data_IF_513770476074
#
_entry.id   IF_513770476074
#
_cell.length_a   1.000
_cell.length_b   1.000
_cell.length_c   1.000
_cell.angle_alpha   90.00
_cell.angle_beta   90.00
_cell.angle_gamma   90.00
#
_symmetry.space_group_name_H-M   'P 1'
#
loop_
_entity.id
_entity.type
_entity.pdbx_description
1 polymer ?
#
# COMPACT_ATOMS: atom_id res chain seq x y z
N UNK A 1 17.93 14.49 -13.93
CA UNK A 1 17.64 13.58 -14.71
C UNK A 1 15.84 14.04 -14.72
N UNK A 2 15.31 13.76 -15.23
CA UNK A 2 13.67 13.57 -15.28
C UNK A 2 12.93 12.10 -14.03
N UNK A 3 12.36 12.42 -12.91
CA UNK A 3 11.76 11.49 -12.41
C UNK A 3 10.32 11.86 -12.74
N UNK A 4 9.63 10.72 -12.73
CA UNK A 4 7.84 10.49 -12.93
C UNK A 4 7.18 10.25 -12.62
N UNK A 5 5.94 10.56 -11.91
CA UNK A 5 5.42 9.92 -11.05
C UNK A 5 3.75 9.75 -12.25
N UNK A 6 3.22 7.99 -11.73
CA UNK A 6 2.74 7.10 -11.83
C UNK A 6 1.41 7.79 -11.30
N UNK A 7 0.23 8.37 -10.47
CA UNK A 7 -0.66 8.25 -9.66
C UNK A 7 -1.97 7.48 -9.86
N UNK A 8 -2.24 6.51 -9.16
CA UNK A 8 -3.46 5.53 -9.33
C UNK A 8 -4.01 5.45 -8.41
N UNK A 9 -5.67 5.57 -8.54
CA UNK A 9 -6.45 5.66 -7.31
C UNK A 9 -7.11 4.44 -7.41
N UNK A 10 -7.57 4.18 -6.64
CA UNK A 10 -8.66 2.53 -6.58
C UNK A 10 -9.57 2.17 -5.39
N UNK A 11 -10.74 2.12 -5.42
CA UNK A 11 -11.23 1.44 -4.40
C UNK A 11 -11.71 -0.10 -4.87
N UNK A 12 -11.48 -0.81 -3.03
CA UNK A 12 -11.43 -2.14 -2.96
C UNK A 12 -12.02 -2.45 -1.95
N UNK A 13 -13.05 -3.73 -2.23
CA UNK A 13 -13.72 -4.25 -0.95
C UNK A 13 -13.15 -5.53 -0.60
N UNK A 14 -13.36 -6.05 0.53
CA UNK A 14 -13.11 -7.37 1.02
C UNK A 14 -14.77 -7.76 1.76
N UNK A 15 -15.38 -8.60 1.33
CA UNK A 15 -16.40 -9.53 2.00
C UNK A 15 -16.14 -10.51 2.68
N UNK A 16 -16.53 -10.63 4.40
CA UNK A 16 -16.10 -11.57 5.28
C UNK A 16 -17.28 -12.22 5.64
N UNK A 17 -17.77 -13.46 5.48
CA UNK A 17 -18.66 -14.35 5.91
C UNK A 17 -18.19 -15.64 6.85
N UNK A 18 -19.47 -16.25 7.35
CA UNK A 18 -19.32 -17.71 7.63
C UNK A 18 -18.37 -18.70 7.26
N UNK A 19 -18.29 -18.54 5.55
CA UNK A 19 -17.43 -18.78 4.91
C UNK A 19 -16.06 -18.64 4.66
N UNK A 20 -15.92 -17.48 5.04
CA UNK A 20 -14.77 -16.89 5.15
C UNK A 20 -13.11 -16.87 6.44
N UNK A 21 -13.99 -18.84 6.98
CA UNK A 21 -13.28 -19.28 7.76
C UNK A 21 -12.35 -18.27 9.17
N UNK A 22 -11.71 -18.96 9.84
CA UNK A 22 -11.03 -17.73 11.28
C UNK A 22 -9.88 -17.69 11.26
N UNK A 23 -9.41 -18.00 10.08
CA UNK A 23 -8.07 -17.65 9.47
C UNK A 23 -7.68 -15.99 9.37
N UNK A 24 -6.61 -15.75 9.34
CA UNK A 24 -6.24 -13.73 8.85
C UNK A 24 -6.93 -14.04 6.86
N UNK A 25 -7.55 -13.00 6.65
CA UNK A 25 -7.79 -12.83 6.04
C UNK A 25 -7.32 -11.60 5.11
N UNK A 26 -6.54 -12.00 4.17
CA UNK A 26 -5.72 -11.01 3.23
C UNK A 26 -6.60 -9.59 2.38
N UNK A 27 -6.65 -8.65 2.61
CA UNK A 27 -6.75 -7.68 1.87
C UNK A 27 -6.67 -7.66 0.16
N UNK A 28 -7.56 -7.45 -0.73
CA UNK A 28 -7.04 -7.96 -2.00
C UNK A 28 -6.33 -6.55 -2.32
N UNK A 29 -5.08 -7.37 -3.28
CA UNK A 29 -4.08 -7.07 -3.95
C UNK A 29 -4.64 -5.65 -5.19
N UNK A 30 -3.91 -4.45 -4.85
CA UNK A 30 -4.17 -3.49 -5.71
C UNK A 30 -3.68 -4.18 -7.54
N UNK A 31 -4.05 -3.70 -8.35
CA UNK A 31 -3.78 -3.82 -9.84
C UNK A 31 -2.59 -3.67 -10.24
N UNK A 32 -2.03 -4.38 -10.47
CA UNK A 32 -0.38 -4.50 -11.27
C UNK A 32 -0.33 -3.09 -12.32
N UNK A 33 0.50 -1.80 -11.83
CA UNK A 33 0.85 -1.10 -12.80
C UNK A 33 2.20 -1.67 -14.32
N UNK A 34 1.50 -1.39 -15.25
CA UNK A 34 2.54 -1.17 -16.21
C UNK A 34 3.39 -0.43 -16.07
N UNK A 35 4.74 -0.49 -16.44
CA UNK A 35 5.90 0.29 -16.55
C UNK A 35 6.06 0.68 -17.73
N UNK A 36 6.56 1.80 -18.39
CA UNK A 36 6.23 2.20 -19.65
C UNK A 36 7.73 1.52 -20.30
N UNK A 37 8.06 1.33 -21.55
CA UNK A 37 9.23 0.45 -21.95
C UNK A 37 10.20 1.17 -21.99
N UNK A 38 11.55 0.58 -21.24
CA UNK A 38 12.96 1.52 -21.02
C UNK A 38 13.10 2.58 -20.01
N UNK A 39 11.98 2.32 -19.14
CA UNK A 39 11.96 3.04 -18.00
C UNK A 39 12.03 2.34 -17.00
N UNK A 40 12.71 2.75 -15.54
CA UNK A 40 13.00 1.67 -14.23
C UNK A 40 12.12 1.93 -13.10
N UNK A 41 11.45 1.24 -12.69
CA UNK A 41 10.66 1.70 -11.13
C UNK A 41 11.29 2.18 -10.02
N UNK A 42 11.86 2.95 -9.36
CA UNK A 42 12.07 3.30 -8.21
C UNK A 42 11.41 3.63 -7.05
N UNK A 43 10.89 3.84 -6.85
CA UNK A 43 10.11 3.47 -5.39
C UNK A 43 8.32 3.19 -5.62
N UNK A 44 7.67 2.80 -4.43
CA UNK A 44 6.32 2.70 -4.58
C UNK A 44 5.89 3.02 -3.24
N UNK A 45 4.72 3.92 -3.56
CA UNK A 45 3.97 4.75 -2.12
C UNK A 45 2.86 3.83 -2.40
N UNK A 46 2.38 3.04 -1.69
CA UNK A 46 0.34 2.92 -0.73
C UNK A 46 -0.26 3.87 0.08
N UNK A 47 -0.72 4.74 -0.02
CA UNK A 47 -1.47 5.62 0.89
C UNK A 47 -3.20 5.34 0.81
N UNK A 48 -3.71 4.87 2.22
CA UNK A 48 -5.48 4.75 2.24
C UNK A 48 -5.85 5.90 3.08
N UNK A 49 -6.50 6.27 1.86
CA UNK A 49 -7.36 7.96 2.38
C UNK A 49 -8.55 7.53 3.26
N UNK A 50 -9.25 6.29 2.97
CA UNK A 50 -10.46 6.10 3.84
C UNK A 50 -10.19 4.69 3.79
N UNK A 51 -11.11 4.12 4.97
CA UNK A 51 -10.81 2.90 4.98
C UNK A 51 -12.23 2.85 5.98
N UNK A 52 -13.45 1.91 5.97
CA UNK A 52 -14.71 1.96 6.13
C UNK A 52 -15.08 0.04 6.33
N UNK A 53 -15.67 -0.27 7.46
CA UNK A 53 -16.05 -1.37 7.57
C UNK A 53 -17.61 -1.34 7.77
N UNK A 54 -18.75 -2.06 7.16
CA UNK A 54 -19.84 -2.34 7.42
C UNK A 54 -20.33 -3.69 7.66
N UNK A 55 -21.08 -3.94 8.63
CA UNK A 55 -21.21 -4.84 9.72
C UNK A 55 -22.43 -5.41 9.57
N UNK A 56 -22.81 -6.59 9.41
CA UNK A 56 -24.16 -7.38 9.53
C UNK A 56 -24.41 -8.11 10.28
N UNK A 57 -24.62 -8.45 11.81
CA UNK A 57 -24.61 -9.56 13.27
C UNK A 57 -26.00 -9.94 13.57
N UNK A 58 -26.70 -11.15 12.89
CA UNK A 58 -27.54 -11.73 13.42
C UNK A 58 -27.67 -12.74 14.40
N UNK A 59 -26.59 -13.72 14.32
CA UNK A 59 -26.46 -14.76 14.79
C UNK A 59 -25.89 -14.10 16.81
N UNK A 60 -25.89 -13.14 16.93
CA UNK A 60 -25.58 -12.35 18.18
C UNK A 60 -26.99 -11.76 18.77
N UNK A 61 -27.11 -11.85 20.37
CA UNK A 61 -28.04 -11.52 21.04
C UNK A 61 -28.21 -9.77 20.79
N UNK A 62 -29.81 -9.42 20.35
CA UNK A 62 -29.91 -7.69 19.98
C UNK A 62 -29.18 -7.29 21.33
N UNK A 63 -28.90 -6.85 21.61
CA UNK A 63 -27.66 -5.53 22.52
C UNK A 63 -28.84 -3.87 22.55
N UNK A 64 -29.15 -3.76 23.53
CA UNK A 64 -29.57 -2.68 23.87
C UNK A 64 -28.93 -1.49 23.73
N UNK A 65 -29.56 -0.40 23.27
CA UNK A 65 -28.88 0.99 22.89
C UNK A 65 -28.40 1.64 24.59
N UNK A 66 -27.49 2.08 24.77
CA UNK A 66 -27.21 2.96 25.64
C UNK A 66 -28.30 4.45 26.13
N UNK A 67 -28.81 4.24 26.96
CA UNK A 67 -29.80 5.63 27.30
C UNK A 67 -28.64 6.56 27.60
N UNK A 68 -28.00 7.02 26.86
CA UNK A 68 -27.72 8.34 26.74
C UNK A 68 -28.30 9.67 27.20
N UNK A 69 -28.39 10.57 28.31
CA UNK A 69 -29.24 11.89 28.69
C UNK A 69 -28.48 12.38 27.57
N UNK A 70 -29.65 13.67 27.17
CA UNK A 70 -29.48 14.66 26.36
C UNK A 70 -28.70 15.38 26.63
N UNK A 71 -27.82 16.10 28.09
CA UNK A 71 -27.28 16.48 28.39
C UNK A 71 -26.07 15.96 28.87
N UNK A 72 -25.47 14.95 28.59
CA UNK A 72 -24.70 13.77 28.55
C UNK A 72 -23.23 14.61 28.18
N UNK A 73 -22.26 14.36 28.65
CA UNK A 73 -20.41 14.92 28.32
C UNK A 73 -20.29 13.57 27.50
N UNK A 74 -19.69 14.19 26.39
CA UNK A 74 -18.69 13.47 25.64
C UNK A 74 -17.91 12.71 26.13
N UNK A 75 -17.75 12.26 27.79
CA UNK A 75 -16.81 11.40 28.15
C UNK A 75 -17.73 10.75 28.71
N UNK A 76 -19.15 10.45 29.33
CA UNK A 76 -20.06 9.87 29.88
C UNK A 76 -20.47 8.60 28.54
N UNK A 77 -20.69 9.69 27.25
CA UNK A 77 -21.23 8.91 25.70
C UNK A 77 -19.84 7.79 25.88
N UNK A 78 -18.80 8.27 25.58
CA UNK A 78 -17.59 7.41 25.25
C UNK A 78 -17.82 5.81 27.01
N UNK A 79 -18.10 6.39 27.78
CA UNK A 79 -18.13 5.28 28.60
C UNK A 79 -19.58 4.13 28.54
N UNK A 80 -20.75 5.08 28.40
CA UNK A 80 -21.55 4.10 27.71
C UNK A 80 -21.41 3.00 26.80
N UNK A 81 -20.75 3.99 25.85
CA UNK A 81 -20.15 3.20 24.80
C UNK A 81 -19.33 2.06 25.04
N UNK A 82 -18.42 1.89 26.05
CA UNK A 82 -17.73 1.08 26.03
C UNK A 82 -18.04 -0.13 27.13
N UNK A 83 -18.94 0.47 28.22
CA UNK A 83 -19.51 -0.49 29.14
C UNK A 83 -20.73 -0.77 28.10
N UNK A 84 -21.63 -0.83 27.26
CA UNK A 84 -22.00 -1.34 26.03
C UNK A 84 -21.67 -2.76 25.71
N UNK A 85 -20.18 -1.94 25.07
CA UNK A 85 -19.33 -3.51 24.19
C UNK A 85 -19.01 -4.48 25.05
N UNK A 86 -18.53 -4.08 26.44
CA UNK A 86 -18.11 -4.71 27.57
C UNK A 86 -18.88 -5.90 27.93
N UNK A 87 -19.74 -5.66 28.28
CA UNK A 87 -21.08 -6.51 29.04
C UNK A 87 -22.04 -7.13 27.81
N UNK A 88 -21.65 -6.84 26.62
CA UNK A 88 -22.77 -7.39 25.23
C UNK A 88 -21.75 -8.97 24.98
N UNK A 89 -22.77 -9.70 24.39
CA UNK A 89 -22.42 -10.95 23.87
C UNK A 89 -21.76 -10.04 22.24
N UNK A 90 -20.45 -10.27 21.68
CA UNK A 90 -19.21 -9.85 20.99
C UNK A 90 -18.90 -10.43 20.00
N UNK A 91 -18.20 -10.17 19.00
CA UNK A 91 -17.26 -11.21 18.06
C UNK A 91 -15.81 -9.65 17.96
N UNK A 92 -15.23 -9.91 17.82
CA UNK A 92 -13.92 -9.18 17.92
C UNK A 92 -13.55 -9.20 15.87
N UNK A 93 -13.10 -8.30 15.65
CA UNK A 93 -12.52 -8.43 14.25
C UNK A 93 -11.11 -7.54 14.57
N UNK A 94 -9.79 -8.35 14.38
CA UNK A 94 -8.54 -7.68 14.42
C UNK A 94 -8.50 -7.04 13.16
N UNK A 95 -8.24 -5.67 13.05
CA UNK A 95 -7.29 -5.23 12.20
C UNK A 95 -5.48 -5.16 11.83
N UNK A 96 -5.06 -5.86 11.06
CA UNK A 96 -3.72 -6.45 11.53
C UNK A 96 -3.21 -5.64 9.95
N UNK A 97 -1.69 -5.73 10.14
CA UNK A 97 -0.82 -5.32 9.46
C UNK A 97 0.26 -6.22 9.23
N UNK A 98 0.25 -6.56 7.79
CA UNK A 98 1.05 -8.04 7.54
C UNK A 98 2.27 -7.19 6.37
N UNK A 99 3.64 -7.57 6.38
CA UNK A 99 4.42 -7.53 5.75
C UNK A 99 5.96 -8.51 5.42
N UNK A 100 7.01 -8.33 5.37
CA UNK A 100 7.78 -9.13 5.15
C UNK A 100 8.29 -9.70 6.39
N UNK A 101 8.59 -8.63 7.48
CA UNK A 101 8.99 -8.85 9.13
C UNK A 101 7.53 -9.55 9.78
N UNK A 102 6.61 -9.66 9.04
CA UNK A 102 5.63 -10.72 9.66
C UNK A 102 4.29 -9.81 9.99
N UNK A 103 3.01 -10.28 10.86
CA UNK A 103 2.13 -9.31 10.78
C UNK A 103 1.96 -9.07 12.18
N UNK A 104 1.91 -7.90 12.05
CA UNK A 104 1.01 -7.11 13.60
C UNK A 104 0.06 -6.58 13.89
N UNK A 105 -0.47 -6.38 15.02
CA UNK A 105 -2.36 -6.02 15.12
C UNK A 105 -1.50 -4.49 15.49
N UNK A 106 -2.65 -4.22 14.90
CA UNK A 106 -2.75 -2.35 14.50
C UNK A 106 -4.10 -1.94 15.50
N UNK A 107 -5.09 -2.97 16.22
CA UNK A 107 -6.16 -2.42 16.76
C UNK A 107 -7.48 -3.51 16.59
N UNK A 108 -8.34 -3.42 17.24
CA UNK A 108 -9.89 -3.94 16.84
C UNK A 108 -10.82 -4.12 17.27
N UNK A 109 -12.18 -3.93 16.92
CA UNK A 109 -13.38 -3.47 17.16
C UNK A 109 -14.18 -4.82 17.19
N UNK A 110 -15.29 -4.21 17.99
CA UNK A 110 -16.16 -4.68 18.76
C UNK A 110 -17.76 -5.03 17.71
N UNK A 111 -17.87 -6.10 16.75
CA UNK A 111 -18.95 -6.54 16.56
C UNK A 111 -20.18 -6.65 17.16
N UNK A 112 -20.85 -6.12 17.43
CA UNK A 112 -22.13 -6.26 18.05
C UNK A 112 -23.50 -6.32 16.89
N UNK A 113 -24.64 -6.93 17.93
CA UNK A 113 -26.10 -7.15 16.86
C UNK A 113 -26.96 -6.21 17.60
N UNK A 114 -26.55 -4.64 16.96
CA UNK A 114 -27.68 -4.03 17.97
C UNK A 114 -29.10 -3.70 17.44
N UNK A 115 -30.00 -4.41 16.89
CA UNK A 115 -30.81 -4.98 16.23
C UNK A 115 -31.13 -4.02 14.83
N UNK A 116 -30.08 -3.29 14.50
CA UNK A 116 -30.16 -2.77 13.54
C UNK A 116 -29.32 -2.99 12.15
N UNK A 117 -30.07 -3.07 10.54
CA UNK A 117 -28.94 -3.86 9.83
C UNK A 117 -27.80 -3.55 9.57
N UNK A 118 -27.55 -2.38 9.94
CA UNK A 118 -26.05 -1.85 9.08
C UNK A 118 -25.42 -1.28 10.18
N UNK A 119 -24.48 -1.39 10.87
CA UNK A 119 -23.30 -1.01 11.39
C UNK A 119 -22.06 -0.50 10.58
N UNK A 120 -22.09 1.19 10.41
CA UNK A 120 -20.14 1.42 9.73
C UNK A 120 -19.67 1.91 10.96
N UNK A 121 -18.09 1.04 10.95
CA UNK A 121 -16.92 2.17 11.77
C UNK A 121 -16.06 2.46 10.41
N UNK A 122 -15.34 3.55 11.36
CA UNK A 122 -14.74 3.93 10.73
C UNK A 122 -12.92 3.30 11.47
N UNK A 123 -12.31 2.59 10.37
CA UNK A 123 -10.78 1.82 10.91
C UNK A 123 -9.65 2.93 10.15
N UNK A 124 -9.88 4.18 9.86
CA UNK A 124 -9.08 5.05 9.52
C UNK A 124 -7.82 5.35 10.81
N UNK A 125 -8.46 5.42 11.83
CA UNK A 125 -7.88 5.44 13.35
C UNK A 125 -7.36 4.77 13.74
N UNK A 126 -7.52 3.20 13.55
CA UNK A 126 -7.08 2.55 13.60
C UNK A 126 -5.41 2.20 13.63
N UNK A 127 -5.54 2.76 11.81
CA UNK A 127 -4.15 2.41 10.92
C UNK A 127 -3.16 3.56 11.32
N UNK A 128 -3.43 5.29 12.20
CA UNK A 128 -2.63 5.60 12.25
C UNK A 128 -3.18 7.06 12.86
N UNK A 129 -4.77 7.23 13.43
CA UNK A 129 -4.98 7.76 14.32
C UNK A 129 -5.08 9.46 13.57
N UNK A 130 -4.77 9.74 11.93
CA UNK A 130 -5.20 10.59 10.90
C UNK A 130 -5.50 10.36 9.72
N UNK A 131 -6.19 11.49 9.09
CA UNK A 131 -6.66 11.17 7.67
C UNK A 131 -6.05 10.44 6.58
N UNK A 132 -4.69 9.67 7.09
CA UNK A 132 -4.53 8.68 5.78
C UNK A 132 -3.45 8.04 6.57
N UNK A 133 -2.97 6.85 6.00
CA UNK A 133 -1.91 5.52 6.43
C UNK A 133 -1.30 5.42 5.17
N UNK A 134 -0.15 5.77 5.41
CA UNK A 134 1.26 5.34 4.48
C UNK A 134 1.47 3.66 4.67
N UNK A 135 1.00 2.84 3.88
CA UNK A 135 1.64 1.23 3.76
C UNK A 135 2.94 1.18 3.24
N UNK A 136 4.05 0.57 3.59
CA UNK A 136 5.55 0.24 3.57
C UNK A 136 5.39 -0.12 2.38
N UNK A 137 6.53 -0.68 1.77
CA UNK A 137 6.93 -1.19 0.42
C UNK A 137 6.64 -2.76 1.01
N UNK A 138 5.69 -3.69 0.24
CA UNK A 138 5.39 -5.38 0.33
C UNK A 138 4.57 -5.07 1.75
N UNK A 139 3.81 -4.23 2.47
CA UNK A 139 2.57 -4.60 3.40
C UNK A 139 1.74 -4.56 2.71
N UNK A 140 0.42 -5.40 3.65
CA UNK A 140 -1.07 -5.01 3.08
C UNK A 140 -1.60 -5.11 4.40
N UNK A 141 -3.15 -4.62 3.89
CA UNK A 141 -3.88 -4.81 5.20
C UNK A 141 -4.87 -6.39 5.12
N UNK A 142 -4.66 -6.93 6.66
CA UNK A 142 -5.33 -7.93 6.74
C UNK A 142 -6.35 -7.91 7.81
N UNK A 143 -6.98 -8.79 8.14
CA UNK A 143 -8.40 -9.19 8.69
C UNK A 143 -8.50 -10.12 9.69
N UNK A 144 -8.46 -10.18 10.99
CA UNK A 144 -9.04 -11.23 11.52
C UNK A 144 -9.87 -11.54 12.47
N UNK A 145 -11.10 -12.74 12.06
CA UNK A 145 -11.96 -13.04 13.05
C UNK A 145 -11.76 -13.30 14.69
N UNK A 146 -11.97 -12.77 15.79
CA UNK A 146 -11.58 -13.60 16.81
C UNK A 146 -12.50 -13.90 18.00
N UNK A 147 -12.55 -15.04 18.13
CA UNK A 147 -13.79 -14.99 19.02
C UNK A 147 -13.37 -15.12 20.37
N UNK A 148 -14.43 -14.58 21.43
CA UNK A 148 -14.06 -13.63 22.43
C UNK A 148 -15.05 -14.12 23.56
N UNK A 149 -15.46 -15.29 23.34
CA UNK A 149 -16.36 -16.11 24.50
C UNK A 149 -17.60 -15.98 23.95
N UNK A 150 -18.06 -15.60 22.68
CA UNK A 150 -19.66 -15.08 21.97
C UNK A 150 -19.38 -16.31 20.57
N UNK A 151 -18.02 -17.24 20.34
CA UNK A 151 -18.12 -17.50 18.96
C UNK A 151 -17.71 -16.78 17.83
N UNK A 152 -17.56 -17.04 16.87
CA UNK A 152 -17.17 -16.41 15.31
C UNK A 152 -18.17 -16.18 13.95
N UNK A 153 -18.31 -16.09 12.93
CA UNK A 153 -19.73 -15.64 12.24
C UNK A 153 -20.44 -16.71 12.09
N UNK A 154 -21.29 -16.34 12.11
CA UNK A 154 -22.68 -17.27 11.52
C UNK A 154 -23.59 -17.30 10.53
N UNK A 155 -24.67 -17.93 10.00
CA UNK A 155 -25.00 -18.04 9.17
C UNK A 155 -25.52 -16.46 8.87
N UNK A 156 -25.14 -15.77 7.51
CA UNK A 156 -26.10 -14.39 7.44
C UNK A 156 -25.30 -13.06 8.01
N UNK A 157 -24.17 -13.63 8.97
CA UNK A 157 -23.39 -12.47 9.66
C UNK A 157 -22.58 -12.01 8.63
N UNK A 158 -22.41 -11.02 8.09
CA UNK A 158 -21.26 -9.93 6.95
C UNK A 158 -20.59 -9.06 7.38
N UNK A 159 -19.53 -8.80 7.06
CA UNK A 159 -18.78 -7.53 7.03
C UNK A 159 -17.91 -7.36 5.53
N UNK A 160 -18.49 -6.00 5.39
CA UNK A 160 -17.68 -5.54 4.15
C UNK A 160 -16.84 -4.54 4.25
N UNK A 161 -15.46 -4.57 4.03
CA UNK A 161 -14.79 -3.48 4.35
C UNK A 161 -14.25 -2.82 3.15
N UNK A 162 -14.61 -1.59 3.13
CA UNK A 162 -13.88 -0.76 1.84
C UNK A 162 -12.91 0.31 2.24
N UNK A 163 -12.08 0.17 1.11
CA UNK A 163 -10.85 1.01 1.23
C UNK A 163 -10.34 1.95 -0.79
N UNK A 164 -10.63 2.99 0.18
CA UNK A 164 -9.75 3.89 -0.92
C UNK A 164 -8.02 4.13 -0.67
N UNK A 165 -7.17 3.32 -2.11
CA UNK A 165 -6.06 3.28 -2.34
C UNK A 165 -5.67 4.84 -3.07
N UNK A 166 -4.55 5.39 -2.66
CA UNK A 166 -3.53 5.97 -3.91
C UNK A 166 -2.43 5.32 -3.75
N UNK A 167 -1.65 5.06 -4.99
CA UNK A 167 -0.64 4.48 -5.68
C UNK A 167 0.19 5.34 -6.19
N UNK A 168 1.55 5.84 -5.60
CA UNK A 168 2.67 6.57 -6.36
C UNK A 168 3.42 5.50 -6.90
N UNK A 169 3.49 5.66 -8.45
CA UNK A 169 5.15 4.68 -8.55
C UNK A 169 6.18 6.31 -9.45
N UNK A 170 7.09 5.78 -8.86
CA UNK A 170 7.98 6.88 -9.30
C UNK A 170 8.95 6.30 -10.02
N UNK A 171 8.95 6.50 -11.42
CA UNK A 171 10.14 6.06 -12.48
C UNK A 171 10.75 6.93 -13.10
N UNK A 172 11.66 5.84 -13.36
CA UNK A 172 13.49 6.89 -13.97
C UNK A 172 13.61 6.83 -15.14
N UNK A 173 13.83 7.56 -16.25
CA UNK A 173 13.86 7.24 -17.76
C UNK A 173 15.91 7.63 -17.79
N UNK A 174 16.25 6.34 -18.40
CA UNK A 174 17.74 6.36 -18.73
C UNK A 174 18.20 7.30 -19.63
N UNK A 175 19.00 9.02 -19.43
CA UNK A 175 19.51 9.46 -20.18
C UNK A 175 20.34 8.22 -20.96
N UNK A 176 20.13 8.35 -22.31
CA UNK A 176 20.59 7.91 -23.56
C UNK A 176 22.38 8.45 -23.43
N UNK A 177 23.36 7.93 -22.89
CA UNK A 177 24.33 7.96 -22.99
C UNK A 177 24.30 8.79 -24.57
N UNK A 178 24.66 10.04 -24.75
CA UNK A 178 25.20 10.75 -26.01
C UNK A 178 26.51 9.97 -26.49
N UNK A 179 26.34 9.29 -27.71
CA UNK A 179 27.36 8.88 -28.13
C UNK A 179 28.78 9.58 -28.10
N UNK A 180 29.99 9.38 -27.46
CA UNK A 180 30.93 9.98 -27.31
C UNK A 180 31.44 10.40 -29.08
N UNK A 181 31.50 11.78 -29.02
CA UNK A 181 32.47 12.35 -29.98
C UNK A 181 33.32 11.44 -31.15
N UNK A 182 32.80 11.37 -32.07
CA UNK A 182 33.91 10.36 -32.95
C UNK A 182 34.93 11.16 -33.13
N UNK A 183 36.24 10.69 -32.35
CA UNK A 183 37.56 11.57 -32.58
C UNK A 183 37.67 10.77 -33.55
N UNK A 184 37.60 11.83 -35.05
CA UNK A 184 38.16 11.54 -36.58
C UNK A 184 39.51 11.90 -35.93
N UNK A 185 40.59 10.88 -35.44
CA UNK A 185 41.88 10.95 -35.73
C UNK A 185 42.10 11.40 -37.08
N UNK A 186 42.06 12.72 -37.55
CA UNK A 186 42.46 13.06 -39.03
C UNK A 186 43.97 12.48 -39.00
N UNK A 187 44.30 11.70 -39.58
CA UNK A 187 45.81 11.23 -40.01
C UNK A 187 46.59 12.48 -40.78
N UNK A 188 46.76 13.44 -40.08
CA UNK A 188 47.60 14.74 -41.23
C UNK A 188 48.24 14.17 -42.05
N UNK A 189 47.83 14.02 -43.36
CA UNK A 189 49.19 13.33 -44.45
C UNK A 189 49.82 14.54 -44.55
N UNK A 190 50.56 15.69 -44.04
CA UNK A 190 51.38 16.51 -44.31
C UNK A 190 52.52 15.55 -42.98
N UNK A 191 51.89 15.05 -42.07
CA UNK A 191 52.89 14.07 -41.10
C UNK A 191 53.89 13.60 -41.48
N UNK A 192 53.17 12.29 -42.38
CA UNK A 192 53.07 10.94 -43.61
C UNK A 192 54.41 11.75 -44.09
N UNK A 193 53.73 13.01 -45.27
CA UNK A 193 55.07 13.11 -46.25
C UNK A 193 56.10 14.08 -45.69
N UNK A 194 56.23 14.71 -44.60
CA UNK A 194 57.70 15.18 -43.81
C UNK A 194 58.23 13.60 -43.30
N UNK A 195 58.00 12.81 -42.51
CA UNK A 195 58.19 11.71 -42.61
C UNK A 195 59.25 10.92 -43.52
N UNK A 196 58.05 10.64 -44.76
CA UNK A 196 59.06 10.33 -45.72
C UNK A 196 60.05 11.05 -46.79
N UNK A 197 59.95 12.01 -46.49
CA UNK A 197 61.18 13.33 -46.88
C UNK A 197 62.18 13.30 -45.90
N UNK A 198 62.05 13.21 -44.99
CA UNK A 198 63.55 12.77 -43.88
C UNK A 198 63.86 11.19 -44.39
N UNK A 199 63.05 9.67 -44.25
CA UNK A 199 63.70 8.51 -44.82
C UNK A 199 64.46 9.11 -46.02
N UNK A 200 63.98 9.80 -47.03
CA UNK A 200 64.77 9.91 -48.63
C UNK A 200 65.77 10.50 -48.45
N UNK A 201 65.63 11.28 -47.30
CA UNK A 201 67.07 12.55 -47.37
C UNK A 201 68.15 11.80 -46.35
N UNK A 202 67.46 10.77 -45.64
CA UNK A 202 69.09 10.28 -45.26
C UNK A 202 69.66 8.33 -45.77
N UNK A 203 68.91 8.14 -46.83
CA UNK A 203 69.51 7.16 -47.93
C UNK A 203 70.63 7.79 -48.91
N UNK A 204 70.74 9.06 -49.45
CA UNK A 204 71.56 9.68 -50.38
C UNK A 204 72.84 9.83 -49.72
N UNK A 205 73.51 9.40 -48.18
CA UNK A 205 74.48 9.58 -47.76
C UNK A 205 75.75 8.76 -47.48
N UNK A 206 74.67 7.61 -47.94
CA UNK A 206 75.85 6.39 -47.64
C UNK A 206 76.32 5.52 -49.63
N UNK A 207 77.20 6.56 -50.59
CA UNK A 207 77.73 5.83 -51.86
C UNK A 207 78.31 6.75 -52.10
N UNK A 208 79.73 6.83 -51.35
CA UNK A 208 80.92 7.65 -51.66
C UNK A 208 82.01 6.55 -51.42
#
# INVERSE_FOLDING_TARGET
>A
MPVHQIVVSSTISLTITSASGTGIMNFPSLPAIAIPNGMTKVCESIQIDCITCNSIMVNLPIVGLPNIPIEASRTEELYAGLDLEWKSARIQMNCLLTSTSGTSLQGAISLLNTGYPFRQHDLIAIYKGKDSAIIGENAWLAFQIKDVGSGVLGLGDSITITADFNRTISIFEPQLSTPAPIVNNYIDLASINDNLAAIRMGLVGENV
#
